data_IF_670472685804
#
_entry.id   IF_670472685804
#
_cell.length_a   1.000
_cell.length_b   1.000
_cell.length_c   1.000
_cell.angle_alpha   90.00
_cell.angle_beta   90.00
_cell.angle_gamma   90.00
#
_symmetry.space_group_name_H-M   'P 1'
#
loop_
_entity.id
_entity.type
_entity.pdbx_description
1 polymer ?
#
# COMPACT_ATOMS: atom_id res chain seq x y z
N UNK A 1 1.31 -3.89 0.22
CA UNK A 1 0.64 -4.62 -0.63
C UNK A 1 -1.00 -3.87 -0.90
N UNK A 2 -1.48 -4.19 0.53
CA UNK A 2 -2.87 -3.80 -0.18
C UNK A 2 -3.67 -2.65 -0.94
N UNK A 3 -2.77 -1.88 -0.37
CA UNK A 3 -2.67 -0.27 -1.65
C UNK A 3 -2.62 -0.63 -2.99
N UNK A 4 -1.12 -1.22 -3.37
CA UNK A 4 -0.88 -1.71 -4.76
C UNK A 4 -2.35 -2.82 -5.57
N UNK A 5 -3.09 -3.39 -4.88
CA UNK A 5 -3.95 -4.17 -5.42
C UNK A 5 -5.40 -3.39 -5.47
N UNK A 6 -5.66 -2.72 -4.55
CA UNK A 6 -6.55 -1.59 -4.52
C UNK A 6 -6.72 -0.50 -6.02
N UNK A 7 -5.43 -0.14 -5.87
CA UNK A 7 -5.01 0.75 -7.28
C UNK A 7 -5.50 -0.31 -8.46
N UNK A 8 -4.68 -1.37 -8.26
CA UNK A 8 -5.11 -2.50 -9.49
C UNK A 8 -6.84 -2.31 -9.87
N UNK A 9 -7.31 -2.66 -8.62
CA UNK A 9 -8.57 -2.99 -8.86
C UNK A 9 -9.30 -1.61 -9.44
N UNK A 10 -9.10 -0.27 -9.21
CA UNK A 10 -9.46 0.63 -9.82
C UNK A 10 -9.40 0.97 -11.16
N UNK A 11 -8.64 0.40 -12.44
CA UNK A 11 -8.17 0.80 -13.33
C UNK A 11 -9.48 0.53 -14.56
N UNK A 12 -9.53 0.96 -15.06
CA UNK A 12 -10.48 0.91 -16.08
C UNK A 12 -9.98 1.62 -17.35
N UNK A 13 -9.83 0.47 -18.54
CA UNK A 13 -10.53 -0.68 -18.31
C UNK A 13 -9.54 -1.83 -17.25
N UNK A 14 -10.25 -2.60 -16.61
CA UNK A 14 -9.19 -3.93 -15.98
C UNK A 14 -8.76 -4.86 -17.04
N UNK A 15 -7.44 -4.95 -16.30
CA UNK A 15 -6.04 -5.64 -17.11
C UNK A 15 -7.12 -7.05 -17.26
N UNK A 16 -6.48 -7.53 -18.85
CA UNK A 16 -7.21 -8.91 -19.00
C UNK A 16 -6.16 -10.09 -19.56
N UNK A 17 -5.03 -9.85 -19.54
CA UNK A 17 -4.12 -10.69 -19.13
C UNK A 17 -3.33 -10.58 -18.27
N UNK A 18 -2.50 -11.43 -18.00
CA UNK A 18 -0.85 -11.73 -16.94
C UNK A 18 -0.08 -10.55 -17.33
N UNK A 19 -0.06 -10.51 -18.61
CA UNK A 19 0.91 -9.04 -18.95
C UNK A 19 0.84 -8.33 -18.44
N UNK A 20 -0.65 -7.52 -19.38
CA UNK A 20 -1.09 -6.31 -18.69
C UNK A 20 -1.21 -6.44 -17.59
N UNK A 21 -1.77 -6.98 -16.59
CA UNK A 21 -1.71 -6.80 -15.06
C UNK A 21 -0.03 -6.83 -14.63
N UNK A 22 0.68 -7.39 -15.11
CA UNK A 22 2.67 -6.96 -14.79
C UNK A 22 2.50 -5.27 -15.36
N UNK A 23 2.23 -5.05 -16.34
CA UNK A 23 2.63 -4.07 -16.65
C UNK A 23 2.18 -2.68 -15.88
N UNK A 24 0.74 -2.41 -15.01
CA UNK A 24 0.40 -2.27 -14.63
C UNK A 24 0.77 -1.96 -12.97
N UNK A 25 1.14 -3.58 -12.71
CA UNK A 25 1.91 -3.56 -11.43
C UNK A 25 3.08 -2.48 -11.76
N UNK A 26 3.81 -2.65 -12.52
CA UNK A 26 5.27 -2.02 -12.48
C UNK A 26 5.21 -0.58 -12.57
N UNK A 27 4.22 0.11 -13.69
CA UNK A 27 3.57 1.47 -13.57
C UNK A 27 3.47 2.35 -12.18
N UNK A 28 2.52 1.04 -11.67
CA UNK A 28 2.07 1.97 -10.20
C UNK A 28 3.30 1.51 -8.96
N UNK A 29 3.81 0.58 -9.04
CA UNK A 29 4.91 0.39 -8.23
C UNK A 29 5.69 1.37 -8.08
N UNK A 30 6.26 1.76 -9.38
CA UNK A 30 7.29 2.86 -9.68
C UNK A 30 6.98 4.46 -9.97
N UNK A 31 5.61 4.28 -9.92
CA UNK A 31 4.96 5.63 -9.95
C UNK A 31 5.25 6.89 -8.85
N UNK A 32 5.66 8.06 -8.90
CA UNK A 32 5.98 9.05 -7.71
C UNK A 32 5.26 8.62 -6.21
N UNK A 33 4.01 8.78 -6.84
CA UNK A 33 2.61 9.20 -5.70
C UNK A 33 2.65 7.98 -4.85
N UNK A 34 2.91 6.56 -5.76
CA UNK A 34 3.38 5.37 -4.78
C UNK A 34 4.22 5.68 -4.09
N UNK A 35 5.45 6.25 -4.57
CA UNK A 35 6.65 6.36 -3.19
C UNK A 35 6.70 7.35 -2.19
N UNK A 36 5.37 8.59 -2.43
CA UNK A 36 5.32 8.74 -1.56
C UNK A 36 3.67 8.13 -0.49
N UNK A 37 2.74 7.60 -1.05
CA UNK A 37 2.69 6.40 -0.08
C UNK A 37 3.43 5.42 0.59
N UNK A 38 4.26 5.12 0.01
CA UNK A 38 5.18 4.31 0.47
C UNK A 38 5.92 5.15 2.10
N UNK A 39 6.11 6.42 1.55
CA UNK A 39 6.97 6.98 2.82
C UNK A 39 6.40 7.51 3.46
N UNK A 40 5.15 7.78 3.49
CA UNK A 40 4.05 8.09 4.75
C UNK A 40 3.91 7.08 5.52
N UNK A 41 3.51 5.26 4.73
CA UNK A 41 3.70 4.43 5.31
C UNK A 41 5.39 4.61 6.54
N UNK A 42 6.53 4.79 6.17
CA UNK A 42 7.11 5.02 7.19
C UNK A 42 7.02 6.09 8.45
N UNK A 43 6.62 7.24 8.38
CA UNK A 43 6.51 8.23 8.98
C UNK A 43 5.36 7.71 9.86
N UNK A 44 4.47 7.21 9.67
CA UNK A 44 3.34 6.65 10.87
C UNK A 44 4.33 5.51 11.22
N UNK A 45 5.00 4.76 11.48
CA UNK A 45 5.74 3.78 11.68
C UNK A 45 5.86 3.75 13.49
N UNK A 46 6.33 4.99 13.79
CA UNK A 46 6.74 5.45 15.81
C UNK A 46 5.60 5.28 15.55
N UNK A 47 4.09 6.04 15.27
CA UNK A 47 2.73 6.43 15.93
C UNK A 47 2.21 4.97 16.09
N UNK A 48 2.56 3.76 15.07
CA UNK A 48 1.81 2.10 15.01
C UNK A 48 2.48 1.89 16.53
N UNK A 49 3.79 2.04 16.35
CA UNK A 49 5.01 1.12 17.89
C UNK A 49 4.34 1.97 19.19
N UNK A 50 4.02 3.30 19.19
CA UNK A 50 3.42 3.74 20.62
C UNK A 50 1.98 3.53 20.85
N UNK A 51 1.28 3.48 19.57
CA UNK A 51 -0.38 2.49 19.96
C UNK A 51 -0.26 1.33 20.58
N UNK A 52 0.99 0.66 20.11
CA UNK A 52 1.28 -0.65 20.59
C UNK A 52 1.44 -0.66 21.93
N UNK A 53 2.90 0.16 22.75
CA UNK A 53 2.83 0.42 23.98
C UNK A 53 1.43 0.89 24.58
N UNK A 54 0.73 1.59 24.55
CA UNK A 54 0.21 2.14 24.90
C UNK A 54 -1.33 1.40 25.40
N UNK A 55 -0.98 0.22 24.00
CA UNK A 55 -1.89 -1.20 24.33
C UNK A 55 -1.60 -2.21 25.07
N UNK A 56 -0.14 -1.52 25.49
CA UNK A 56 0.48 -2.70 26.47
C UNK A 56 0.35 -4.60 25.28
N UNK A 57 0.75 -4.12 24.23
CA UNK A 57 0.79 -5.34 23.25
C UNK A 57 -0.38 -5.43 22.77
N UNK A 58 -1.92 -5.56 23.46
CA UNK A 58 -2.88 -5.58 22.87
C UNK A 58 -2.81 -5.27 21.24
N UNK A 59 -4.35 -5.95 20.69
CA UNK A 59 -4.19 -5.80 18.81
C UNK A 59 -4.83 -4.46 18.82
N UNK A 60 -3.82 -3.59 17.73
CA UNK A 60 -3.93 -2.69 17.27
C UNK A 60 -5.01 -2.89 15.64
N UNK A 61 -6.06 -1.79 15.46
CA UNK A 61 -6.22 -2.26 13.73
C UNK A 61 -5.13 -1.68 12.84
N UNK A 62 -4.24 -2.38 12.69
CA UNK A 62 -3.40 -2.14 11.59
C UNK A 62 -3.31 -3.24 10.47
#
# INVERSE_FOLDING_TARGET
WAELKRRIQKLNPPPRTTDQLWEHVQEIWYSEDFGEYVRHLYMMFPHRIQGLLDKKGRWLKY
#
